data_IF_051401952632
#
_entry.id   IF_051401952632
#
_cell.length_a   1.000
_cell.length_b   1.000
_cell.length_c   1.000
_cell.angle_alpha   90.00
_cell.angle_beta   90.00
_cell.angle_gamma   90.00
#
_symmetry.space_group_name_H-M   'P 1'
#
loop_
_entity.id
_entity.type
_entity.pdbx_description
1 polymer ?
#
# COMPACT_ATOMS: atom_id res chain seq x y z
N UNK A 1 101.87 4.91 -28.06
CA UNK A 1 101.82 4.83 -29.19
C UNK A 1 100.15 4.81 -28.87
N UNK A 2 99.59 6.12 -29.78
CA UNK A 2 97.74 6.42 -29.84
C UNK A 2 97.19 5.67 -29.03
N UNK A 3 96.14 6.72 -28.00
CA UNK A 3 95.50 7.31 -28.64
C UNK A 3 93.38 6.82 -28.96
N UNK A 4 92.62 7.31 -28.57
CA UNK A 4 91.36 7.40 -28.80
C UNK A 4 90.33 6.53 -28.30
N UNK A 5 89.18 7.04 -27.03
CA UNK A 5 88.26 7.63 -27.10
C UNK A 5 87.03 6.46 -27.89
N UNK A 6 86.20 6.61 -26.78
CA UNK A 6 84.78 5.76 -26.97
C UNK A 6 83.48 6.07 -26.21
N UNK A 7 83.04 7.08 -26.32
CA UNK A 7 81.56 7.40 -25.18
C UNK A 7 80.85 6.74 -25.53
N UNK A 8 80.37 6.42 -25.30
CA UNK A 8 78.63 5.75 -25.36
C UNK A 8 77.54 6.22 -24.30
N UNK A 9 76.92 6.65 -25.26
CA UNK A 9 75.09 7.54 -24.67
C UNK A 9 74.29 6.88 -24.12
N UNK A 10 73.51 7.33 -23.34
CA UNK A 10 71.82 7.30 -22.94
C UNK A 10 71.59 6.11 -23.10
N UNK A 11 70.50 5.72 -22.97
CA UNK A 11 68.62 6.06 -22.31
C UNK A 11 68.60 5.95 -21.04
N UNK A 12 67.41 7.07 -20.78
CA UNK A 12 66.85 7.15 -19.49
C UNK A 12 65.66 5.86 -19.61
N UNK A 13 65.23 5.14 -19.22
CA UNK A 13 63.83 4.33 -18.95
C UNK A 13 62.95 5.33 -18.33
N UNK A 14 62.15 5.95 -19.15
CA UNK A 14 60.50 6.85 -18.19
C UNK A 14 59.95 5.56 -18.37
N UNK A 15 59.63 4.72 -16.97
CA UNK A 15 58.36 4.09 -16.33
C UNK A 15 57.40 4.64 -16.89
N UNK A 16 56.73 4.58 -17.78
CA UNK A 16 55.07 4.82 -18.03
C UNK A 16 54.44 4.23 -16.98
N UNK A 17 53.99 4.91 -15.65
CA UNK A 17 52.65 5.05 -15.15
C UNK A 17 51.54 5.09 -16.18
N UNK A 18 51.14 3.03 -16.39
CA UNK A 18 49.68 3.05 -16.89
C UNK A 18 48.96 3.43 -16.27
N UNK A 19 47.66 4.50 -15.96
CA UNK A 19 46.82 4.83 -15.45
C UNK A 19 45.72 3.84 -16.34
N UNK A 20 44.98 2.82 -15.95
CA UNK A 20 43.79 1.84 -16.55
C UNK A 20 42.74 2.17 -15.50
N UNK A 21 42.02 3.34 -15.78
CA UNK A 21 40.71 3.59 -15.76
C UNK A 21 39.82 2.18 -16.35
N UNK A 22 38.99 1.64 -15.56
CA UNK A 22 37.50 1.29 -16.17
C UNK A 22 36.98 0.51 -14.69
N UNK A 23 35.73 0.76 -14.37
CA UNK A 23 34.50 0.51 -13.90
C UNK A 23 34.52 0.09 -12.50
N UNK A 24 34.18 0.76 -11.71
CA UNK A 24 33.74 0.67 -10.71
C UNK A 24 32.29 0.41 -10.18
N UNK A 25 31.50 -0.96 -10.33
CA UNK A 25 29.92 -1.00 -10.04
C UNK A 25 29.49 -0.39 -9.16
N UNK A 26 29.20 0.68 -9.00
CA UNK A 26 28.30 1.44 -8.33
C UNK A 26 27.09 0.07 -8.41
N UNK A 27 26.73 -0.30 -6.81
CA UNK A 27 25.84 -0.38 -5.95
C UNK A 27 25.14 0.83 -5.42
N UNK A 28 24.64 1.48 -6.05
CA UNK A 28 23.39 2.27 -5.10
C UNK A 28 22.49 1.62 -4.27
N UNK A 29 22.34 1.09 -3.86
CA UNK A 29 21.29 0.62 -2.69
C UNK A 29 20.41 2.28 -2.09
N UNK A 30 19.45 2.06 -2.35
CA UNK A 30 18.49 3.65 -2.23
C UNK A 30 17.02 3.16 -2.53
N UNK A 31 16.03 2.86 -2.20
CA UNK A 31 14.85 3.06 -2.37
C UNK A 31 14.50 4.58 -2.83
N UNK A 32 14.26 5.21 -3.71
CA UNK A 32 13.74 6.41 -4.04
C UNK A 32 12.71 6.58 -2.99
N UNK A 33 12.55 6.74 -1.87
CA UNK A 33 11.17 7.39 -0.93
C UNK A 33 11.09 8.38 -1.37
N UNK A 34 9.53 9.10 -1.91
CA UNK A 34 8.86 9.88 -2.13
C UNK A 34 9.08 10.68 -1.21
N UNK A 35 9.68 11.65 -0.88
CA UNK A 35 10.17 12.59 0.12
C UNK A 35 8.80 13.77 -0.22
N UNK A 36 7.21 13.48 -0.24
CA UNK A 36 6.19 14.52 0.04
C UNK A 36 6.74 15.61 0.84
N UNK A 37 7.84 16.78 0.61
CA UNK A 37 8.14 17.76 1.53
C UNK A 37 7.01 18.23 1.70
N UNK A 38 6.08 17.86 2.65
CA UNK A 38 5.11 18.93 3.38
C UNK A 38 6.01 19.75 3.79
N UNK A 39 6.28 20.77 3.46
CA UNK A 39 6.45 21.84 4.07
C UNK A 39 5.49 22.69 5.04
N UNK A 40 5.37 23.02 5.94
CA UNK A 40 4.34 23.57 6.97
C UNK A 40 4.13 25.05 6.58
N UNK A 41 4.05 25.36 5.91
CA UNK A 41 3.37 27.02 5.78
C UNK A 41 2.68 27.77 7.09
N UNK A 42 3.61 27.82 7.81
CA UNK A 42 3.19 28.81 8.92
C UNK A 42 2.84 30.11 8.38
N UNK A 43 1.15 30.04 7.91
CA UNK A 43 0.83 31.31 7.71
C UNK A 43 -0.70 31.03 7.02
N UNK A 44 -1.59 31.25 8.29
CA UNK A 44 -3.38 31.00 7.54
C UNK A 44 -3.86 32.59 6.76
N UNK A 45 -4.47 32.20 6.31
CA UNK A 45 -4.99 33.20 5.52
C UNK A 45 -5.79 34.28 6.47
N UNK A 46 -5.57 35.15 7.09
CA UNK A 46 -6.69 36.24 8.20
C UNK A 46 -7.40 36.99 6.90
N UNK A 47 -8.88 35.89 6.86
CA UNK A 47 -9.81 37.40 5.91
C UNK A 47 -10.52 37.92 7.43
N UNK A 48 -10.44 39.36 6.99
CA UNK A 48 -11.30 40.33 7.65
C UNK A 48 -12.76 40.34 7.18
N UNK A 49 -13.50 40.17 8.08
CA UNK A 49 -14.95 40.10 8.44
C UNK A 49 -15.30 42.01 8.29
N UNK A 50 -15.90 42.20 7.36
CA UNK A 50 -16.60 43.69 7.19
C UNK A 50 -18.49 43.20 7.49
N UNK A 51 -18.44 44.41 8.75
CA UNK A 51 -19.65 44.27 9.16
C UNK A 51 -20.15 44.81 8.42
N UNK A 52 -21.82 45.10 7.64
CA UNK A 52 -22.63 45.11 7.50
C UNK A 52 -24.39 44.76 7.80
N UNK A 53 -25.10 45.60 8.77
CA UNK A 53 -26.28 45.44 8.60
C UNK A 53 -27.22 46.73 8.00
N UNK A 54 -28.34 45.77 7.18
CA UNK A 54 -29.23 46.21 6.92
C UNK A 54 -29.97 45.21 6.67
N UNK A 55 -31.66 45.05 7.27
CA UNK A 55 -32.64 43.98 7.32
C UNK A 55 -33.40 44.47 6.09
N UNK A 56 -33.70 43.39 5.47
CA UNK A 56 -35.07 43.60 4.72
C UNK A 56 -36.13 42.18 4.55
N UNK A 57 -37.00 42.12 4.89
CA UNK A 57 -37.84 41.19 4.93
C UNK A 57 -38.79 41.09 3.89
N UNK A 58 -38.83 40.04 2.95
CA UNK A 58 -39.25 39.42 2.08
C UNK A 58 -39.89 38.27 1.65
N UNK A 59 -40.71 37.81 1.83
CA UNK A 59 -41.60 36.75 1.94
C UNK A 59 -41.50 35.43 1.82
N UNK A 60 -41.99 34.34 2.59
CA UNK A 60 -42.26 33.14 2.84
C UNK A 60 -42.73 32.54 1.43
N UNK A 61 -41.87 32.14 1.02
CA UNK A 61 -42.20 30.66 -0.43
C UNK A 61 -40.96 29.70 -0.82
N UNK A 62 -41.20 28.96 0.89
CA UNK A 62 -40.52 27.61 0.71
C UNK A 62 -41.69 26.59 0.36
N UNK A 63 -41.69 26.47 -0.79
CA UNK A 63 -42.06 25.28 -1.33
C UNK A 63 -40.60 24.24 -1.07
N UNK A 64 -40.01 23.63 -0.14
CA UNK A 64 -39.57 22.54 -0.12
C UNK A 64 -39.71 21.62 -0.17
N UNK A 65 -39.37 21.58 -2.21
CA UNK A 65 -39.22 20.28 -2.83
C UNK A 65 -38.62 19.29 -1.94
N UNK A 66 -39.17 18.66 -1.69
CA UNK A 66 -39.50 17.10 -0.76
C UNK A 66 -38.12 16.67 -1.27
N UNK A 67 -36.97 17.06 -0.40
CA UNK A 67 -35.69 16.22 -0.44
C UNK A 67 -36.39 14.91 0.39
N UNK A 68 -36.12 13.70 -0.07
CA UNK A 68 -36.32 12.64 0.73
C UNK A 68 -35.49 11.80 1.95
N UNK A 69 -36.38 12.26 3.18
CA UNK A 69 -36.11 11.84 4.45
C UNK A 69 -34.34 11.30 4.45
N UNK A 70 -34.44 10.05 3.45
CA UNK A 70 -33.50 8.94 4.04
C UNK A 70 -32.47 9.77 2.57
N UNK A 71 -32.28 10.19 1.71
CA UNK A 71 -31.22 11.12 1.06
C UNK A 71 -30.73 11.95 2.29
N UNK A 72 -31.44 12.88 3.34
CA UNK A 72 -31.27 14.24 3.67
C UNK A 72 -30.58 13.08 5.50
N UNK A 73 -30.97 12.32 5.57
CA UNK A 73 -30.17 11.34 6.68
C UNK A 73 -28.54 11.07 6.02
N UNK A 74 -28.71 10.49 5.38
CA UNK A 74 -27.56 10.22 4.84
C UNK A 74 -26.30 10.64 4.53
N UNK A 75 -26.88 12.26 3.65
CA UNK A 75 -25.89 13.60 3.45
C UNK A 75 -25.99 13.86 4.60
N UNK A 76 -26.77 14.17 5.89
CA UNK A 76 -26.54 14.50 6.98
C UNK A 76 -25.16 13.45 7.76
N UNK A 77 -24.89 12.34 7.42
CA UNK A 77 -24.28 11.30 8.24
C UNK A 77 -22.69 11.51 7.52
N UNK A 78 -22.62 11.65 5.69
CA UNK A 78 -21.50 11.44 5.50
C UNK A 78 -20.92 13.12 5.59
N UNK A 79 -21.57 14.27 5.98
CA UNK A 79 -21.35 15.61 5.87
C UNK A 79 -20.97 15.89 7.59
N UNK A 80 -21.73 15.18 8.48
CA UNK A 80 -21.28 15.48 9.30
C UNK A 80 -19.96 15.43 10.11
N UNK A 81 -18.67 16.75 10.20
CA UNK A 81 -17.91 16.74 9.95
C UNK A 81 -17.37 16.12 11.64
N UNK A 82 -17.22 15.28 11.82
CA UNK A 82 -16.63 14.03 13.09
C UNK A 82 -17.67 15.38 14.83
N UNK A 83 -18.84 14.28 14.31
CA UNK A 83 -19.54 14.76 15.77
C UNK A 83 -19.05 14.15 16.57
N UNK A 84 -17.78 13.85 16.90
CA UNK A 84 -16.93 13.52 18.33
C UNK A 84 -16.15 14.99 18.69
N UNK A 85 -16.31 15.96 19.63
CA UNK A 85 -15.44 16.49 20.04
C UNK A 85 -13.83 16.15 19.89
N UNK A 86 -13.13 17.18 19.61
CA UNK A 86 -11.77 16.20 19.38
C UNK A 86 -11.55 15.76 20.36
N UNK A 87 -10.96 14.84 20.66
CA UNK A 87 -10.76 13.92 21.74
C UNK A 87 -9.72 14.66 22.54
N UNK A 88 -9.42 15.28 24.18
CA UNK A 88 -8.47 15.74 24.80
C UNK A 88 -7.32 15.38 24.19
N UNK A 89 -6.36 16.24 24.02
CA UNK A 89 -5.27 16.14 24.13
C UNK A 89 -4.44 14.97 24.82
N UNK A 90 -3.63 13.63 24.77
CA UNK A 90 -3.25 13.14 25.24
C UNK A 90 -2.32 13.46 26.56
N UNK A 91 -2.11 12.94 27.62
CA UNK A 91 -0.88 13.39 28.36
C UNK A 91 0.23 13.12 27.63
N UNK A 92 1.22 13.77 27.67
CA UNK A 92 2.51 13.46 27.42
C UNK A 92 2.97 12.31 27.35
N UNK A 93 3.08 11.51 28.65
CA UNK A 93 3.22 10.05 29.15
C UNK A 93 2.33 9.07 27.62
N UNK A 94 1.22 9.14 27.71
CA UNK A 94 0.71 8.60 27.08
C UNK A 94 0.94 8.94 25.25
N UNK A 95 1.14 9.69 25.02
CA UNK A 95 2.08 10.43 24.11
C UNK A 95 2.66 10.22 23.38
N UNK A 96 4.34 9.95 24.25
CA UNK A 96 5.46 8.97 23.65
C UNK A 96 5.22 7.58 23.58
N UNK A 97 3.87 7.22 24.80
CA UNK A 97 4.36 5.48 25.06
C UNK A 97 3.40 4.99 23.11
N UNK A 98 2.60 6.04 23.03
CA UNK A 98 1.93 5.92 21.34
C UNK A 98 2.90 5.87 20.42
N UNK A 99 4.18 7.01 20.85
CA UNK A 99 4.78 6.77 19.44
C UNK A 99 5.80 5.82 19.06
N UNK A 100 6.04 5.25 20.66
CA UNK A 100 6.90 4.04 20.59
C UNK A 100 6.33 2.66 20.36
N UNK A 101 5.07 2.64 20.26
CA UNK A 101 3.96 1.67 20.05
C UNK A 101 3.86 1.77 18.66
N UNK A 102 3.80 2.97 17.98
CA UNK A 102 4.06 3.26 16.45
C UNK A 102 5.61 2.59 15.86
N UNK A 103 6.29 3.05 16.38
CA UNK A 103 7.58 2.77 15.96
C UNK A 103 7.82 1.18 15.87
N UNK A 104 7.71 0.49 16.73
CA UNK A 104 7.96 -0.95 17.30
C UNK A 104 6.83 -1.58 16.02
N UNK A 105 5.78 -1.12 15.68
CA UNK A 105 4.19 -1.67 14.72
C UNK A 105 5.15 -1.60 13.43
N UNK A 106 5.76 -0.66 13.36
CA UNK A 106 6.46 -0.22 11.66
C UNK A 106 7.53 -1.16 11.55
N UNK A 107 8.14 -1.26 12.83
CA UNK A 107 9.93 -2.41 12.39
C UNK A 107 9.27 -3.40 12.64
N UNK A 108 8.29 -4.20 12.95
CA UNK A 108 7.79 -5.45 13.27
C UNK A 108 6.94 -5.82 11.62
N UNK A 109 6.50 -4.55 11.31
CA UNK A 109 5.77 -5.08 9.57
C UNK A 109 6.74 -4.99 9.01
N UNK A 110 7.64 -4.16 8.73
CA UNK A 110 8.82 -4.22 7.95
C UNK A 110 9.85 -5.84 7.96
N UNK A 111 10.12 -6.16 9.20
CA UNK A 111 10.85 -7.41 9.28
C UNK A 111 10.04 -8.50 8.85
N UNK A 112 8.33 -8.61 9.49
CA UNK A 112 7.77 -9.45 8.15
C UNK A 112 7.51 -9.50 6.95
N UNK A 113 7.55 -8.50 6.32
CA UNK A 113 7.26 -8.27 5.11
C UNK A 113 9.02 -8.39 4.02
N UNK A 114 10.22 -8.07 4.63
CA UNK A 114 11.32 -8.96 4.44
C UNK A 114 11.49 -9.91 4.69
N UNK A 115 10.56 -10.85 5.59
CA UNK A 115 10.69 -12.16 5.64
C UNK A 115 10.39 -12.99 5.03
N UNK A 116 8.65 -12.51 4.42
CA UNK A 116 7.80 -12.85 3.65
C UNK A 116 8.58 -12.88 1.87
N UNK A 117 9.25 -11.68 1.62
CA UNK A 117 9.71 -11.17 0.02
C UNK A 117 11.17 -11.89 0.41
N UNK A 118 11.53 -12.35 1.82
CA UNK A 118 12.91 -13.12 1.27
C UNK A 118 12.96 -14.47 0.72
N UNK A 119 11.83 -15.60 1.64
CA UNK A 119 11.31 -16.77 1.43
C UNK A 119 10.61 -16.77 -0.33
N UNK A 120 9.39 -15.55 -0.79
CA UNK A 120 9.04 -15.42 -1.81
C UNK A 120 10.33 -15.66 -3.12
N UNK A 121 11.19 -14.65 -2.73
CA UNK A 121 12.62 -14.93 -3.33
C UNK A 121 13.34 -16.20 -3.77
N UNK A 122 13.36 -16.78 -2.05
CA UNK A 122 14.35 -17.68 -2.54
C UNK A 122 13.18 -18.91 -3.61
N UNK A 123 11.85 -18.90 -3.28
CA UNK A 123 10.87 -19.90 -4.35
C UNK A 123 11.09 -19.72 -5.61
N UNK A 124 10.88 -18.36 -6.07
CA UNK A 124 11.06 -17.61 -7.31
C UNK A 124 12.92 -18.30 -8.10
N UNK A 125 13.76 -18.44 -7.08
CA UNK A 125 14.91 -19.09 -7.68
C UNK A 125 14.99 -20.24 -8.00
N UNK A 126 14.23 -20.57 -6.74
CA UNK A 126 14.32 -21.89 -6.55
C UNK A 126 13.71 -22.90 -8.18
N UNK A 127 12.09 -22.35 -7.92
CA UNK A 127 12.07 -22.87 -9.11
C UNK A 127 12.49 -22.14 -11.06
N UNK A 128 12.70 -21.01 -10.81
CA UNK A 128 13.98 -20.67 -11.93
C UNK A 128 14.92 -21.62 -11.95
N UNK A 129 15.83 -22.33 -10.96
CA UNK A 129 16.58 -23.36 -11.48
C UNK A 129 16.35 -24.65 -11.47
N UNK A 130 15.19 -24.82 -10.94
CA UNK A 130 14.57 -26.66 -11.52
C UNK A 130 14.11 -26.06 -13.04
N UNK A 131 13.81 -25.17 -13.62
CA UNK A 131 13.26 -25.15 -15.22
C UNK A 131 14.01 -25.26 -15.94
N UNK A 132 15.65 -24.43 -15.21
CA UNK A 132 16.68 -24.36 -16.55
C UNK A 132 17.57 -25.50 -16.42
N UNK A 133 17.35 -26.61 -15.29
CA UNK A 133 17.95 -27.77 -15.48
C UNK A 133 17.03 -28.40 -16.16
N UNK A 134 15.85 -28.04 -16.77
CA UNK A 134 15.49 -29.06 -17.39
C UNK A 134 15.82 -28.81 -19.21
N UNK A 135 16.11 -30.19 -19.76
CA UNK A 135 16.75 -30.21 -21.09
C UNK A 135 16.45 -29.18 -21.85
N UNK A 136 17.16 -28.22 -22.39
CA UNK A 136 16.99 -27.30 -23.52
C UNK A 136 16.19 -27.88 -24.95
N UNK A 137 15.41 -27.33 -24.98
CA UNK A 137 14.25 -27.77 -26.54
C UNK A 137 13.36 -28.74 -26.49
N UNK A 138 13.23 -29.22 -25.06
CA UNK A 138 12.05 -30.41 -24.63
C UNK A 138 10.92 -29.72 -24.42
N UNK A 139 10.32 -30.39 -25.30
CA UNK A 139 8.62 -30.01 -24.98
C UNK A 139 8.49 -29.66 -23.51
N UNK A 140 8.37 -30.61 -22.72
CA UNK A 140 9.07 -30.43 -20.90
C UNK A 140 9.17 -29.31 -20.73
N UNK A 141 10.31 -28.31 -21.40
CA UNK A 141 10.67 -26.94 -20.74
C UNK A 141 9.74 -25.87 -21.77
N UNK A 142 9.04 -26.52 -22.43
CA UNK A 142 7.99 -25.12 -22.96
C UNK A 142 6.85 -25.41 -22.41
N UNK A 143 6.90 -26.26 -21.93
CA UNK A 143 5.54 -26.68 -20.99
C UNK A 143 5.14 -25.68 -20.17
N UNK A 144 6.46 -26.37 -19.45
CA UNK A 144 7.07 -25.54 -17.79
C UNK A 144 6.80 -24.20 -18.03
N UNK A 145 6.91 -23.29 -18.85
CA UNK A 145 7.22 -21.70 -18.90
C UNK A 145 5.87 -21.50 -19.50
N UNK A 146 4.25 -22.41 -20.02
CA UNK A 146 3.41 -22.05 -20.34
C UNK A 146 2.39 -21.84 -19.05
N UNK A 147 1.53 -20.27 -19.10
CA UNK A 147 1.50 -19.27 -17.72
C UNK A 147 -0.27 -20.16 -18.10
N UNK A 148 -1.10 -20.79 -17.07
CA UNK A 148 -1.88 -21.47 -17.02
C UNK A 148 -3.12 -20.36 -16.66
N UNK A 149 -3.67 -19.99 -17.52
CA UNK A 149 -4.88 -18.83 -17.45
C UNK A 149 -5.95 -19.54 -16.72
N UNK A 150 -6.42 -20.68 -17.42
CA UNK A 150 -7.50 -21.71 -17.11
C UNK A 150 -7.62 -21.65 -15.04
N UNK A 151 -6.59 -21.62 -14.60
CA UNK A 151 -6.47 -21.08 -13.20
C UNK A 151 -6.55 -19.66 -12.39
N UNK A 152 -6.28 -18.79 -13.66
CA UNK A 152 -6.71 -17.31 -12.87
C UNK A 152 -8.01 -17.41 -12.92
N UNK A 153 -9.11 -17.69 -13.52
CA UNK A 153 -10.55 -17.66 -12.96
C UNK A 153 -11.09 -18.92 -11.99
N UNK A 154 -9.97 -20.13 -11.64
CA UNK A 154 -10.56 -20.61 -10.57
C UNK A 154 -9.64 -20.82 -9.27
N UNK A 155 -9.01 -20.16 -9.54
CA UNK A 155 -8.06 -19.86 -8.08
C UNK A 155 -8.78 -18.67 -7.13
N UNK A 156 -8.30 -19.12 -5.91
CA UNK A 156 -7.90 -19.65 -5.09
C UNK A 156 -9.35 -21.33 -5.28
N UNK A 157 -8.84 -22.21 -5.31
CA UNK A 157 -9.89 -23.23 -5.34
C UNK A 157 -10.86 -23.12 -4.17
N UNK A 158 -12.32 -23.83 -5.08
CA UNK A 158 -13.52 -23.12 -4.32
C UNK A 158 -13.75 -23.87 -3.34
N UNK A 159 -12.88 -24.95 -2.82
CA UNK A 159 -13.16 -25.95 -2.18
C UNK A 159 -11.89 -25.65 -0.51
N UNK A 160 -11.00 -24.25 -1.28
CA UNK A 160 -10.22 -23.92 0.08
C UNK A 160 -11.47 -22.69 0.13
N UNK A 161 -11.25 -22.86 1.67
CA UNK A 161 -12.49 -21.89 2.33
C UNK A 161 -11.22 -20.76 3.07
N UNK A 162 -11.94 -19.45 3.29
CA UNK A 162 -10.91 -18.51 4.06
C UNK A 162 -10.82 -18.30 5.41
N UNK A 163 -9.81 -18.65 6.03
CA UNK A 163 -9.78 -19.02 7.81
C UNK A 163 -10.67 -17.89 8.04
N UNK A 164 -11.99 -18.41 9.16
CA UNK A 164 -13.07 -17.39 9.74
C UNK A 164 -12.65 -17.68 11.40
N UNK A 165 -12.63 -16.42 12.19
CA UNK A 165 -12.44 -16.52 13.73
C UNK A 165 -13.30 -17.89 14.33
N UNK A 166 -14.64 -18.36 13.66
CA UNK A 166 -15.53 -19.56 14.04
C UNK A 166 -15.74 -20.02 12.88
N UNK A 167 -15.70 -21.50 13.48
CA UNK A 167 -15.69 -22.39 12.26
C UNK A 167 -17.25 -22.23 12.12
N UNK A 168 -17.34 -22.97 10.35
CA UNK A 168 -18.43 -23.37 10.32
C UNK A 168 -19.34 -24.33 11.35
N UNK A 169 -20.64 -24.59 11.43
CA UNK A 169 -22.01 -25.13 12.26
C UNK A 169 -21.82 -26.08 11.28
N UNK A 170 -21.73 -27.31 11.73
CA UNK A 170 -21.47 -28.61 10.06
C UNK A 170 -23.19 -28.91 9.85
N UNK A 171 -23.68 -29.14 8.76
CA UNK A 171 -24.78 -28.84 8.21
C UNK A 171 -25.51 -27.69 8.33
N UNK A 172 -25.13 -26.37 8.80
CA UNK A 172 -26.15 -25.18 8.83
C UNK A 172 -26.28 -24.53 7.49
N UNK A 173 -27.21 -24.77 6.95
CA UNK A 173 -27.79 -23.44 5.45
C UNK A 173 -28.57 -22.40 6.04
N UNK A 174 -27.70 -21.41 6.08
CA UNK A 174 -27.79 -20.10 5.99
C UNK A 174 -29.12 -19.63 5.18
N UNK A 175 -29.65 -20.67 3.78
CA UNK A 175 -30.57 -20.29 3.19
C UNK A 175 -31.96 -20.61 3.52
N UNK A 176 -31.86 -21.48 4.60
CA UNK A 176 -33.36 -21.41 5.39
C UNK A 176 -33.91 -20.65 6.12
N UNK A 177 -32.92 -19.64 6.70
CA UNK A 177 -33.22 -18.92 7.88
C UNK A 177 -32.95 -17.12 7.34
N UNK A 178 -32.71 -17.05 6.21
CA UNK A 178 -33.15 -16.03 5.82
C UNK A 178 -34.49 -15.83 4.99
N UNK A 179 -34.94 -15.03 6.22
CA UNK A 179 -36.60 -14.97 5.65
C UNK A 179 -37.00 -14.09 4.04
N UNK A 180 -37.32 -14.90 3.29
CA UNK A 180 -37.88 -14.40 2.28
C UNK A 180 -38.55 -13.25 2.38
N UNK A 181 -38.62 -12.05 1.41
CA UNK A 181 -39.07 -10.71 1.59
C UNK A 181 -40.63 -11.12 1.98
N UNK A 182 -41.69 -12.34 1.12
CA UNK A 182 -42.47 -12.67 1.30
C UNK A 182 -43.44 -13.05 2.77
N UNK A 183 -42.71 -13.67 3.78
CA UNK A 183 -42.69 -13.34 5.21
C UNK A 183 -42.64 -12.48 6.37
N UNK A 184 -42.13 -11.45 5.57
CA UNK A 184 -41.78 -10.46 6.46
C UNK A 184 -43.11 -9.38 6.46
N UNK A 185 -43.85 -9.33 5.52
CA UNK A 185 -45.48 -8.69 5.72
C UNK A 185 -46.32 -9.28 6.48
N UNK A 186 -46.20 -10.66 7.11
CA UNK A 186 -47.11 -11.34 7.91
C UNK A 186 -46.59 -11.49 9.28
N UNK A 187 -45.58 -11.20 9.70
CA UNK A 187 -44.99 -10.63 10.89
C UNK A 187 -45.24 -9.16 11.17
N UNK A 188 -45.31 -8.13 10.49
CA UNK A 188 -45.50 -6.63 10.19
C UNK A 188 -47.04 -6.85 10.79
N UNK A 189 -48.16 -7.85 10.10
CA UNK A 189 -49.43 -7.27 10.07
C UNK A 189 -49.66 -8.22 11.78
N UNK A 190 -48.82 -8.84 12.16
CA UNK A 190 -49.09 -9.85 13.65
C UNK A 190 -48.41 -8.80 14.52
N UNK A 191 -47.21 -8.14 14.66
CA UNK A 191 -46.94 -6.94 15.70
C UNK A 191 -47.66 -5.74 15.74
N UNK A 192 -48.61 -5.58 14.83
CA UNK A 192 -49.27 -4.26 14.68
C UNK A 192 -50.93 -3.92 15.36
N UNK A 193 -51.27 -5.75 15.43
CA UNK A 193 -52.21 -5.48 16.19
C UNK A 193 -52.15 -5.91 17.94
#
# INVERSE_FOLDING_TARGET
>A
MNSAMGTMRLIKGRSLFLALSHHHPQRSLVPSCMQSRFLSDMDGPKTKQLKVKKKEKNKKSKSDGGKDRTVTLITKALNDPQNKPNPPPASEEEMARRSEIGRNYNIGTFKQHNALNHDLTCKLKMKNHAISMLPKNSTLREEALKIDMDDIENHPPKWRSIPTWTPPIPGFDPKKFILKDDNLEELERETSS
#
